data_IF_601700928601
#
_entry.id   IF_601700928601
#
_cell.length_a   1.000
_cell.length_b   1.000
_cell.length_c   1.000
_cell.angle_alpha   90.00
_cell.angle_beta   90.00
_cell.angle_gamma   90.00
#
_symmetry.space_group_name_H-M   'P 1'
#
loop_
_entity.id
_entity.type
_entity.pdbx_description
1 polymer ?
#
# COMPACT_ATOMS: atom_id res chain seq x y z
N UNK A 1 -2.81 8.57 -23.45
CA UNK A 1 -2.46 8.03 -22.39
C UNK A 1 -2.91 6.37 -22.36
N UNK A 2 -1.51 5.45 -22.60
CA UNK A 2 -1.36 3.94 -22.18
C UNK A 2 -2.39 3.31 -21.08
N UNK A 3 -3.57 2.63 -21.03
CA UNK A 3 -4.15 1.83 -20.11
C UNK A 3 -3.58 0.86 -19.26
N UNK A 4 -3.35 1.45 -18.01
CA UNK A 4 -2.51 0.49 -17.10
C UNK A 4 -3.62 -0.90 -16.99
N UNK A 5 -2.61 -2.13 -17.53
CA UNK A 5 -3.67 -3.68 -17.21
C UNK A 5 -3.85 -3.80 -15.90
N UNK A 6 -5.26 -4.26 -15.73
CA UNK A 6 -5.34 -4.88 -14.05
C UNK A 6 -4.95 -5.77 -13.96
N UNK A 7 -4.10 -6.82 -14.55
CA UNK A 7 -3.14 -8.08 -14.23
C UNK A 7 -1.92 -6.85 -13.57
N UNK A 8 -1.67 -5.79 -14.20
CA UNK A 8 -0.29 -5.28 -13.24
C UNK A 8 -0.77 -4.55 -11.97
N UNK A 9 -1.75 -4.02 -12.14
CA UNK A 9 -2.32 -3.38 -10.89
C UNK A 9 -2.49 -4.53 -9.55
N UNK A 10 -3.05 -5.56 -9.84
CA UNK A 10 -2.92 -6.76 -9.14
C UNK A 10 -2.07 -7.08 -8.84
N UNK A 11 -0.99 -7.62 -9.43
CA UNK A 11 0.48 -7.99 -9.58
C UNK A 11 1.36 -6.65 -7.84
N UNK A 12 1.21 -5.43 -8.16
CA UNK A 12 1.61 -4.48 -7.54
C UNK A 12 1.07 -4.53 -6.23
N UNK A 13 -0.10 -4.43 -5.98
CA UNK A 13 -1.35 -4.68 -5.12
C UNK A 13 -0.70 -6.07 -4.24
N UNK A 14 -0.89 -7.32 -4.69
CA UNK A 14 -0.53 -8.75 -4.21
C UNK A 14 1.07 -8.86 -3.59
N UNK A 15 1.97 -8.01 -4.26
CA UNK A 15 3.18 -7.85 -4.02
C UNK A 15 3.07 -7.16 -2.93
N UNK A 16 2.98 -6.22 -2.53
CA UNK A 16 2.75 -5.60 -1.41
C UNK A 16 1.87 -6.06 -0.35
N UNK A 17 1.15 -6.66 -0.25
CA UNK A 17 0.39 -7.64 0.49
C UNK A 17 1.08 -8.39 1.36
N UNK A 18 1.97 -9.44 0.47
CA UNK A 18 2.66 -10.56 0.77
C UNK A 18 3.93 -10.17 1.13
N UNK A 19 4.48 -9.11 1.45
CA UNK A 19 5.79 -8.77 1.88
C UNK A 19 6.50 -8.99 0.18
N UNK A 20 6.94 -8.99 -0.70
CA UNK A 20 7.62 -8.95 -1.79
C UNK A 20 8.15 -7.72 -2.47
N UNK A 21 9.17 -7.07 -1.56
CA UNK A 21 10.10 -5.90 -1.72
C UNK A 21 10.71 -6.12 -3.11
N UNK A 22 11.22 -7.19 -3.40
CA UNK A 22 12.07 -7.49 -4.56
C UNK A 22 11.11 -7.43 -6.01
N UNK A 23 10.19 -8.24 -5.76
CA UNK A 23 8.98 -8.03 -6.79
C UNK A 23 8.32 -6.40 -7.10
N UNK A 24 8.44 -5.83 -5.84
CA UNK A 24 7.48 -4.80 -6.18
C UNK A 24 9.11 -3.88 -6.67
N UNK A 25 10.12 -3.82 -6.48
CA UNK A 25 10.94 -3.13 -7.56
C UNK A 25 11.24 -3.57 -8.81
N UNK A 26 11.00 -4.65 -9.12
CA UNK A 26 11.21 -5.04 -10.15
C UNK A 26 10.50 -4.56 -11.19
N UNK A 27 8.69 -4.83 -10.49
CA UNK A 27 7.49 -4.30 -11.15
C UNK A 27 7.19 -3.03 -11.36
N UNK A 28 7.94 -1.69 -10.45
CA UNK A 28 7.82 -0.68 -11.00
C UNK A 28 9.23 0.29 -11.27
N UNK A 29 10.59 0.18 -11.27
CA UNK A 29 11.38 0.95 -11.16
C UNK A 29 11.72 1.25 -12.80
N UNK A 30 11.98 0.50 -13.49
CA UNK A 30 11.65 0.57 -15.12
C UNK A 30 10.34 1.56 -15.69
N UNK A 31 9.45 2.15 -14.99
CA UNK A 31 8.10 2.48 -16.00
C UNK A 31 7.98 4.14 -15.62
N UNK A 32 7.50 4.89 -16.22
CA UNK A 32 6.96 6.15 -16.31
C UNK A 32 6.99 6.57 -14.68
N UNK A 33 6.86 7.77 -14.45
CA UNK A 33 6.56 8.43 -13.39
C UNK A 33 5.07 8.60 -12.92
N UNK A 34 4.22 8.74 -14.06
CA UNK A 34 2.91 9.00 -13.50
C UNK A 34 2.30 7.60 -13.60
N UNK A 35 3.26 6.44 -14.63
CA UNK A 35 2.43 5.17 -14.29
C UNK A 35 2.83 4.66 -13.08
N UNK A 36 3.86 4.84 -12.42
CA UNK A 36 4.40 4.26 -10.73
C UNK A 36 3.84 5.38 -10.21
N UNK A 37 3.44 6.46 -10.10
CA UNK A 37 2.33 7.15 -9.38
C UNK A 37 0.96 6.84 -9.66
N UNK A 38 0.38 6.20 -10.47
CA UNK A 38 -0.52 5.82 -10.81
C UNK A 38 -1.28 4.32 -10.00
N UNK A 39 -0.03 3.22 -10.08
CA UNK A 39 -0.43 1.94 -9.36
C UNK A 39 0.51 2.21 -8.19
N UNK A 40 0.95 3.26 -7.53
CA UNK A 40 1.11 2.85 -5.96
C UNK A 40 0.27 3.60 -4.92
N UNK A 41 -0.81 4.23 -5.84
CA UNK A 41 -1.78 4.80 -5.55
C UNK A 41 -3.22 4.50 -5.47
N UNK A 42 -2.93 3.45 -6.24
CA UNK A 42 -4.39 2.75 -6.70
C UNK A 42 -5.12 2.07 -5.76
N UNK A 43 -6.41 2.23 -5.83
CA UNK A 43 -7.32 1.88 -4.82
C UNK A 43 -7.61 0.36 -5.27
N UNK A 44 -7.43 -0.58 -4.46
CA UNK A 44 -8.09 -2.01 -5.13
C UNK A 44 -9.26 -2.46 -3.79
N UNK A 45 -10.61 -3.12 -4.04
CA UNK A 45 -11.30 -3.43 -3.10
C UNK A 45 -10.56 -5.00 -3.19
N UNK A 46 -10.33 -5.71 -2.31
CA UNK A 46 -10.15 -6.96 -2.12
C UNK A 46 -11.54 -7.99 -1.98
N UNK A 47 -10.89 -9.26 -1.77
CA UNK A 47 -12.85 -9.99 -1.95
C UNK A 47 -13.52 -9.77 -0.52
N UNK A 48 -13.01 -9.03 0.60
CA UNK A 48 -13.59 -9.05 1.62
C UNK A 48 -14.21 -7.45 1.60
N UNK A 49 -14.23 -7.04 0.77
CA UNK A 49 -14.61 -5.37 0.04
C UNK A 49 -14.04 -4.25 1.24
N UNK A 50 -13.26 -4.75 1.55
CA UNK A 50 -11.71 -3.32 1.75
C UNK A 50 -10.98 -2.82 1.01
N UNK A 51 -11.32 -1.32 0.95
CA UNK A 51 -10.67 -0.10 0.02
C UNK A 51 -9.39 -0.15 0.37
N UNK A 52 -8.28 -0.78 -0.35
CA UNK A 52 -7.09 -0.67 0.13
C UNK A 52 -6.02 -0.03 -0.68
N UNK A 53 -5.11 0.86 -0.53
CA UNK A 53 -3.76 0.89 -1.47
C UNK A 53 -2.81 0.05 -1.45
N UNK A 54 -1.70 -0.23 -2.27
CA UNK A 54 -0.91 -0.62 -1.89
C UNK A 54 -0.14 -0.45 -0.42
N UNK A 55 0.02 0.87 -0.23
CA UNK A 55 0.85 1.14 1.32
C UNK A 55 -0.23 0.52 2.90
N UNK A 56 -1.21 1.12 2.18
CA UNK A 56 -2.24 0.54 3.47
C UNK A 56 -1.78 -1.03 3.64
N UNK A 57 -2.14 -1.50 2.34
CA UNK A 57 -2.07 -3.59 2.40
C UNK A 57 -0.80 -3.90 3.31
N UNK A 58 0.02 -3.08 2.85
CA UNK A 58 1.54 -3.43 3.32
C UNK A 58 1.48 -3.12 4.41
N UNK A 59 1.05 -1.88 5.06
CA UNK A 59 1.40 -1.84 6.43
C UNK A 59 0.21 -2.24 7.65
N UNK A 60 -0.63 -2.96 6.97
CA UNK A 60 -1.97 -3.84 7.71
C UNK A 60 -1.05 -5.27 8.02
N UNK A 61 -0.69 -5.82 7.01
CA UNK A 61 0.31 -7.06 7.50
C UNK A 61 1.41 -6.71 7.54
N UNK A 62 2.10 -5.75 8.25
CA UNK A 62 3.41 -5.55 9.05
C UNK A 62 4.66 -5.40 7.82
N UNK A 63 4.59 -6.06 6.53
CA UNK A 63 5.32 -5.44 5.96
C UNK A 63 6.39 -4.24 5.48
N UNK A 64 7.29 -3.82 7.02
CA UNK A 64 7.84 -2.65 6.98
C UNK A 64 9.05 -2.78 5.55
N UNK A 65 9.73 -3.61 5.38
CA UNK A 65 10.49 -3.84 3.72
C UNK A 65 9.49 -3.20 2.66
N UNK A 66 8.51 -3.27 2.60
CA UNK A 66 7.76 -2.74 1.38
C UNK A 66 7.58 -1.33 1.74
N UNK A 67 6.80 -1.21 2.91
CA UNK A 67 6.91 0.19 3.63
C UNK A 67 7.79 0.94 3.34
N UNK A 68 9.49 0.42 3.54
CA UNK A 68 10.35 1.70 3.36
C UNK A 68 10.76 1.28 1.91
N UNK A 69 10.61 0.23 1.04
CA UNK A 69 10.77 0.33 -0.35
C UNK A 69 9.94 1.51 -0.95
N UNK A 70 8.04 1.27 -0.47
CA UNK A 70 7.50 2.78 -1.20
C UNK A 70 8.06 4.09 -1.08
N UNK A 71 8.28 4.18 0.15
CA UNK A 71 8.83 5.92 1.05
C UNK A 71 9.92 6.00 0.55
N UNK A 72 10.55 5.35 0.11
CA UNK A 72 12.29 5.76 -0.32
C UNK A 72 12.54 5.89 -1.60
N UNK A 73 11.63 5.22 -2.82
CA UNK A 73 11.85 4.56 -4.25
C UNK A 73 10.63 5.32 -4.88
N UNK A 74 8.97 4.99 -4.30
CA UNK A 74 8.29 5.45 -5.39
C UNK A 74 7.32 6.55 -4.69
N UNK A 75 7.12 7.40 -3.24
CA UNK A 75 6.87 8.62 -3.18
C UNK A 75 5.19 8.14 -3.23
N UNK A 76 4.57 7.31 -2.66
CA UNK A 76 3.35 7.64 -2.79
C UNK A 76 2.20 8.06 -1.99
N UNK A 77 1.37 8.58 -1.89
CA UNK A 77 0.66 9.40 -0.90
C UNK A 77 0.72 8.60 0.07
N UNK A 78 1.45 9.22 1.17
CA UNK A 78 1.27 8.32 2.25
C UNK A 78 -0.01 8.72 3.31
N UNK A 79 -0.74 9.83 3.01
CA UNK A 79 -1.92 9.87 3.89
C UNK A 79 -3.81 9.82 2.78
N UNK A 80 -3.12 9.07 1.86
CA UNK A 80 -4.39 7.99 0.77
C UNK A 80 -4.84 7.51 1.94
N UNK A 81 -6.22 7.46 1.95
CA UNK A 81 -6.87 6.42 2.86
C UNK A 81 -8.12 5.28 2.35
N UNK A 82 -8.13 4.62 3.13
CA UNK A 82 -8.73 3.50 2.71
C UNK A 82 -9.99 3.19 3.33
N UNK A 83 -10.89 1.82 3.31
CA UNK A 83 -12.01 1.48 4.14
C UNK A 83 -11.55 0.01 4.95
N UNK A 84 -11.30 -0.32 5.86
CA UNK A 84 -11.16 -1.52 6.51
C UNK A 84 -12.19 -2.35 7.27
N UNK A 85 -12.63 -3.65 7.39
CA UNK A 85 -13.43 -3.94 8.16
C UNK A 85 -12.31 -4.74 9.41
N UNK A 86 -13.32 -4.42 10.52
CA UNK A 86 -12.77 -4.85 11.87
C UNK A 86 -14.04 -5.63 12.47
N UNK A 87 -13.99 -6.60 12.41
CA UNK A 87 -15.50 -7.40 12.84
C UNK A 87 -16.33 -7.49 11.89
N UNK A 88 -17.48 -6.74 12.61
CA UNK A 88 -18.41 -6.56 11.14
C UNK A 88 -18.67 -5.21 11.12
N UNK A 89 -18.15 -4.09 11.36
CA UNK A 89 -17.80 -2.82 11.08
C UNK A 89 -17.28 -2.73 10.06
N UNK A 90 -17.54 -1.77 9.17
CA UNK A 90 -16.19 -0.97 8.12
C UNK A 90 -16.08 0.12 8.67
N UNK A 91 -14.79 0.46 8.31
CA UNK A 91 -14.17 1.65 9.34
C UNK A 91 -13.44 2.37 8.02
N UNK A 92 -14.19 3.67 7.28
CA UNK A 92 -14.08 4.46 6.45
C UNK A 92 -12.66 5.32 7.09
N UNK A 93 -11.90 6.13 6.21
CA UNK A 93 -10.75 7.00 6.51
C UNK A 93 -9.81 6.00 7.34
N UNK A 94 -9.25 4.68 6.89
CA UNK A 94 -8.64 3.95 7.42
C UNK A 94 -7.08 4.63 6.75
N UNK A 95 -5.99 5.09 6.85
CA UNK A 95 -4.89 5.36 6.55
C UNK A 95 -3.70 4.27 6.83
N UNK A 96 -2.61 4.07 6.06
CA UNK A 96 -1.64 3.45 6.49
C UNK A 96 -1.01 2.88 8.15
N UNK A 97 -1.10 4.32 8.55
CA UNK A 97 -0.39 4.29 10.04
C UNK A 97 -1.63 3.83 10.80
N UNK A 98 -2.85 4.01 10.29
CA UNK A 98 -4.07 3.88 11.21
C UNK A 98 -4.34 2.11 11.15
N UNK A 99 -4.07 1.70 10.17
CA UNK A 99 -4.08 0.08 9.67
C UNK A 99 -2.86 -0.59 10.23
N UNK A 100 -1.29 -0.07 10.94
CA UNK A 100 -0.16 -0.41 11.10
C UNK A 100 -0.71 -0.41 12.62
N UNK A 101 -0.94 0.50 13.39
CA UNK A 101 -1.30 0.56 14.26
C UNK A 101 -2.12 -0.21 15.45
N UNK A 102 -3.42 -0.15 14.49
CA UNK A 102 -4.93 -0.89 15.16
C UNK A 102 -4.04 -2.60 14.71
N UNK A 103 -3.24 -3.21 14.07
CA UNK A 103 -2.59 -4.42 14.03
C UNK A 103 -1.44 -4.66 14.92
N UNK A 104 -0.80 -3.26 15.44
CA UNK A 104 0.13 -4.01 16.52
C UNK A 104 1.68 -3.83 15.70
N UNK A 105 1.99 -3.67 14.46
CA UNK A 105 3.01 -3.97 14.20
C UNK A 105 4.12 -2.49 13.70
N UNK A 106 4.48 -2.83 14.79
CA UNK A 106 5.62 -1.03 15.88
C UNK A 106 6.66 -0.38 14.74
N UNK A 107 6.69 -1.69 13.88
CA UNK A 107 8.33 -1.19 13.37
C UNK A 107 7.37 -0.39 12.25
N UNK A 108 6.37 -0.77 11.53
CA UNK A 108 5.62 0.33 10.07
C UNK A 108 5.09 1.11 10.70
N UNK A 109 5.23 1.57 12.07
CA UNK A 109 4.77 2.34 12.69
C UNK A 109 5.83 3.65 12.71
N UNK A 110 6.51 3.33 13.34
CA UNK A 110 8.02 3.74 13.24
C UNK A 110 8.45 4.64 11.63
N UNK A 111 8.56 3.29 11.10
CA UNK A 111 8.43 3.99 9.50
C UNK A 111 7.92 5.11 9.00
N UNK A 112 6.34 5.21 9.50
CA UNK A 112 5.49 5.88 8.47
C UNK A 112 5.58 7.11 9.61
N UNK A 113 5.74 7.33 10.98
CA UNK A 113 6.08 8.52 11.99
C UNK A 113 7.17 9.22 11.04
N UNK A 114 8.02 8.75 11.21
CA UNK A 114 9.54 8.87 10.53
C UNK A 114 8.91 9.74 9.18
N UNK A 115 8.00 8.95 8.31
CA UNK A 115 8.18 9.57 7.11
C UNK A 115 7.17 10.47 6.87
N UNK A 116 6.62 11.08 8.39
CA UNK A 116 4.89 12.12 8.52
C UNK A 116 4.23 11.78 8.34
N UNK A 117 3.94 10.55 8.55
CA UNK A 117 2.73 10.06 8.66
C UNK A 117 1.37 10.75 10.32
#
# INVERSE_FOLDING_TARGET
MTEISQSLKNRVYYAARDGMAVTLCALLSDRDEDVVKELVNQEVIDPEGQRCTPLIVAARHGHDKVVKVFLNKFSPDIEQEGSVKVDSYVIEGASALWCAAGAGHLNVVKTLVKAGA
#
